data_IF_661884310502
#
_entry.id   IF_661884310502
#
_cell.length_a   1.000
_cell.length_b   1.000
_cell.length_c   1.000
_cell.angle_alpha   90.00
_cell.angle_beta   90.00
_cell.angle_gamma   90.00
#
_symmetry.space_group_name_H-M   'P 1'
#
loop_
_entity.id
_entity.type
_entity.pdbx_description
1 polymer ?
#
# COMPACT_ATOMS: atom_id res chain seq x y z
N UNK A 1 3.13 -19.01 16.99
CA UNK A 1 4.28 -18.45 16.82
C UNK A 1 4.49 -18.83 15.00
N UNK A 2 3.76 -17.96 14.39
CA UNK A 2 4.37 -17.84 12.55
C UNK A 2 5.83 -18.38 12.56
N UNK A 3 6.10 -18.84 12.07
CA UNK A 3 7.83 -18.96 10.95
C UNK A 3 7.74 -17.37 9.69
N UNK A 4 9.27 -16.65 10.74
CA UNK A 4 9.64 -15.28 9.94
C UNK A 4 9.77 -16.22 8.51
N UNK A 5 10.74 -17.23 8.61
CA UNK A 5 11.28 -17.83 6.99
C UNK A 5 10.08 -17.78 6.24
N UNK A 6 9.02 -18.42 6.74
CA UNK A 6 8.09 -18.78 5.76
C UNK A 6 7.49 -17.21 5.16
N UNK A 7 6.97 -16.59 6.17
CA UNK A 7 6.51 -14.70 6.03
C UNK A 7 7.48 -14.69 4.70
N UNK A 8 8.85 -14.57 4.68
CA UNK A 8 9.62 -13.89 3.41
C UNK A 8 9.83 -15.30 2.49
N UNK A 9 9.32 -16.32 2.62
CA UNK A 9 9.29 -17.10 1.49
C UNK A 9 7.98 -16.48 0.89
N UNK A 10 6.99 -16.47 1.51
CA UNK A 10 5.16 -15.68 0.73
C UNK A 10 5.48 -14.48 0.43
N UNK A 11 6.22 -13.40 0.72
CA UNK A 11 6.20 -12.47 0.76
C UNK A 11 7.42 -11.92 -0.76
N UNK A 12 8.22 -13.24 -0.78
CA UNK A 12 9.00 -13.02 -2.56
C UNK A 12 8.20 -13.96 -3.31
N UNK A 13 7.33 -14.72 -2.99
CA UNK A 13 6.59 -15.30 -3.79
C UNK A 13 5.82 -14.44 -4.63
N UNK A 14 5.01 -13.84 -3.95
CA UNK A 14 4.21 -12.52 -4.50
C UNK A 14 4.51 -11.66 -5.16
N UNK A 15 5.91 -11.05 -4.82
CA UNK A 15 6.51 -10.44 -5.37
C UNK A 15 6.86 -11.04 -7.07
N UNK A 16 7.46 -11.91 -6.96
CA UNK A 16 8.06 -12.37 -8.05
C UNK A 16 6.52 -12.93 -9.03
N UNK A 17 5.47 -13.11 -8.48
CA UNK A 17 4.37 -12.93 -9.46
C UNK A 17 4.14 -11.70 -10.01
N UNK A 18 4.07 -10.63 -8.86
CA UNK A 18 3.62 -9.35 -9.46
C UNK A 18 4.77 -8.83 -10.88
N UNK A 19 6.04 -9.15 -10.34
CA UNK A 19 7.09 -8.68 -11.49
C UNK A 19 6.93 -9.23 -12.73
N UNK A 20 6.28 -10.65 -12.66
CA UNK A 20 6.47 -11.78 -13.79
C UNK A 20 4.77 -10.95 -14.51
N UNK A 21 3.96 -10.07 -13.92
CA UNK A 21 2.95 -9.94 -14.45
C UNK A 21 1.16 -10.50 -13.94
N UNK A 22 1.80 -11.44 -13.45
CA UNK A 22 0.77 -12.36 -12.77
C UNK A 22 -0.19 -11.95 -11.68
N UNK A 23 -0.69 -10.90 -11.65
CA UNK A 23 -1.62 -9.98 -10.90
C UNK A 23 -2.47 -10.75 -10.76
N UNK A 24 -3.25 -11.65 -11.22
CA UNK A 24 -4.44 -12.52 -11.25
C UNK A 24 -4.43 -13.87 -10.62
N UNK A 25 -3.30 -14.45 -10.36
CA UNK A 25 -2.52 -15.08 -9.47
C UNK A 25 -2.43 -14.91 -7.89
N UNK A 26 -2.15 -13.30 -7.36
CA UNK A 26 -2.09 -12.65 -6.18
C UNK A 26 -3.08 -12.28 -5.90
N UNK A 27 -3.76 -11.73 -6.99
CA UNK A 27 -5.63 -11.29 -6.75
C UNK A 27 -6.22 -12.49 -5.95
N UNK A 28 -6.01 -13.78 -6.63
CA UNK A 28 -6.77 -15.04 -6.20
C UNK A 28 -6.39 -15.60 -4.79
N UNK A 29 -5.01 -15.46 -4.55
CA UNK A 29 -4.06 -15.71 -3.60
C UNK A 29 -4.69 -14.23 -2.37
N UNK A 30 -4.91 -13.67 -2.42
CA UNK A 30 -5.43 -12.52 -1.35
C UNK A 30 -6.93 -12.72 -1.41
N UNK A 31 -7.39 -13.15 -2.37
CA UNK A 31 -8.81 -13.65 -1.79
C UNK A 31 -9.47 -15.27 -0.95
N UNK A 32 -8.22 -16.10 -1.57
CA UNK A 32 -8.30 -16.97 -0.79
C UNK A 32 -7.84 -17.03 0.80
N UNK A 33 -6.99 -16.04 1.27
CA UNK A 33 -5.85 -16.03 1.82
C UNK A 33 -5.76 -15.05 2.43
N UNK A 34 -6.62 -14.27 3.42
CA UNK A 34 -6.76 -12.92 4.10
C UNK A 34 -5.14 -13.04 4.71
N UNK A 35 -5.10 -13.73 5.10
CA UNK A 35 -3.01 -13.36 5.65
C UNK A 35 -2.06 -12.34 4.85
N UNK A 36 -2.56 -13.00 3.24
CA UNK A 36 -1.56 -12.13 2.44
C UNK A 36 -1.65 -10.74 2.48
N UNK A 37 -2.42 -10.19 3.05
CA UNK A 37 -2.65 -8.76 2.93
C UNK A 37 -1.74 -8.35 4.20
N UNK A 38 -0.83 -9.04 4.79
CA UNK A 38 0.02 -8.84 5.51
C UNK A 38 1.57 -8.78 5.51
N UNK A 39 1.90 -8.76 3.79
CA UNK A 39 2.38 -9.15 3.15
C UNK A 39 3.12 -7.34 2.08
N UNK A 40 2.05 -6.41 2.22
CA UNK A 40 1.34 -5.32 1.33
C UNK A 40 2.95 -4.18 1.48
N UNK A 41 3.21 -4.19 3.01
CA UNK A 41 4.42 -3.26 3.26
C UNK A 41 5.39 -3.65 2.57
N UNK A 42 5.67 -4.84 2.47
CA UNK A 42 7.39 -5.41 1.90
C UNK A 42 6.59 -5.34 0.73
N UNK A 43 5.68 -5.76 0.04
CA UNK A 43 5.55 -5.41 -1.76
C UNK A 43 5.81 -3.99 -2.38
N UNK A 44 5.41 -3.06 -1.07
CA UNK A 44 5.26 -1.62 -1.56
C UNK A 44 6.51 -0.93 -1.34
N UNK A 45 7.38 -1.70 -0.78
CA UNK A 45 9.14 -1.90 -0.29
C UNK A 45 9.97 -1.86 -1.36
N UNK A 46 9.26 -2.70 -1.89
CA UNK A 46 10.22 -3.74 -2.96
C UNK A 46 10.81 -3.10 -4.31
N UNK A 47 12.33 -2.70 -4.40
CA UNK A 47 13.12 -2.33 -5.02
C UNK A 47 12.44 -2.46 -6.53
N UNK A 48 11.81 -3.64 -6.88
CA UNK A 48 11.67 -3.28 -8.41
C UNK A 48 10.26 -2.85 -8.91
N UNK A 49 10.21 -1.87 -9.25
CA UNK A 49 9.10 -0.94 -10.06
C UNK A 49 7.78 -1.49 -10.60
N UNK A 50 7.91 -2.64 -10.98
CA UNK A 50 7.54 -3.88 -11.91
C UNK A 50 5.89 -4.56 -10.43
N UNK A 51 6.65 -4.72 -9.12
CA UNK A 51 5.96 -5.24 -8.31
C UNK A 51 5.39 -4.23 -7.26
N UNK A 52 5.62 -2.83 -7.30
CA UNK A 52 5.02 -1.43 -7.04
C UNK A 52 3.99 -1.25 -7.94
N UNK A 53 4.30 -1.08 -9.14
CA UNK A 53 3.11 -1.07 -9.73
C UNK A 53 1.98 -2.35 -9.95
N UNK A 54 2.15 -3.54 -9.75
CA UNK A 54 1.21 -4.51 -9.44
C UNK A 54 0.42 -4.48 -8.07
N UNK A 55 0.83 -3.95 -6.80
CA UNK A 55 0.50 -3.48 -5.98
C UNK A 55 -0.58 -2.70 -6.12
N UNK A 56 -0.21 -1.13 -6.57
CA UNK A 56 -1.20 -0.13 -6.89
C UNK A 56 -2.95 -0.75 -7.55
N UNK A 57 -2.46 -1.67 -9.54
CA UNK A 57 -3.28 -2.09 -9.23
C UNK A 57 -4.41 -2.92 -8.79
N UNK A 58 -3.49 -4.05 -7.63
CA UNK A 58 -4.11 -5.01 -7.01
C UNK A 58 -5.31 -3.36 -5.38
N UNK A 59 -4.33 -2.42 -4.92
CA UNK A 59 -5.25 -1.44 -4.16
C UNK A 59 -6.27 -0.63 -5.11
N UNK A 60 -6.51 -0.66 -6.48
CA UNK A 60 -7.11 0.18 -6.77
C UNK A 60 -8.77 -0.40 -6.83
N UNK A 61 -8.43 -1.94 -7.12
CA UNK A 61 -9.70 -3.37 -6.91
C UNK A 61 -10.14 -3.20 -6.17
N UNK A 62 -9.29 -3.53 -4.85
CA UNK A 62 -9.83 -3.51 -3.42
C UNK A 62 -10.59 -1.76 -3.42
N UNK A 63 -10.24 -0.82 -3.63
CA UNK A 63 -10.78 0.24 -3.20
C UNK A 63 -12.49 -0.06 -4.10
N UNK A 64 -12.13 -0.34 -5.49
CA UNK A 64 -13.58 -0.10 -5.86
C UNK A 64 -14.45 -1.21 -5.86
N UNK A 65 -14.19 -2.29 -5.11
CA UNK A 65 -15.01 -3.58 -4.47
C UNK A 65 -15.73 -3.18 -2.96
N UNK A 66 -15.09 -2.37 -2.28
CA UNK A 66 -15.93 -2.02 -1.19
C UNK A 66 -15.15 -2.25 -0.11
N UNK A 67 -13.91 -2.84 0.28
CA UNK A 67 -13.13 -3.75 0.90
C UNK A 67 -13.91 -3.34 2.84
N UNK A 68 -14.17 -3.57 3.15
CA UNK A 68 -14.60 -3.71 4.52
C UNK A 68 -13.73 -3.55 5.73
N UNK A 69 -12.50 -3.89 4.60
CA UNK A 69 -11.17 -4.56 5.32
C UNK A 69 -10.20 -3.08 5.59
N UNK A 70 -10.45 -2.47 4.30
CA UNK A 70 -9.64 -1.52 4.21
C UNK A 70 -8.92 -0.62 4.88
N UNK A 71 -9.42 -0.37 6.38
CA UNK A 71 -8.72 0.15 7.55
C UNK A 71 -7.75 -0.57 7.74
N UNK A 72 -7.79 -2.07 7.86
CA UNK A 72 -6.53 -2.92 8.68
C UNK A 72 -5.52 -2.58 7.71
N UNK A 73 -5.93 -2.80 6.56
CA UNK A 73 -4.91 -2.88 5.15
C UNK A 73 -3.95 -1.52 5.06
N UNK A 74 -4.98 -0.16 5.14
CA UNK A 74 -4.28 1.37 5.73
C UNK A 74 -3.38 1.05 6.74
N UNK A 75 -4.23 0.53 7.85
CA UNK A 75 -3.23 1.02 9.16
C UNK A 75 -1.75 0.06 8.72
N UNK A 76 -1.65 -1.17 7.52
CA UNK A 76 -0.63 -1.84 7.92
C UNK A 76 0.49 -0.98 6.67
N UNK A 77 0.35 -0.24 6.06
CA UNK A 77 0.70 0.04 5.49
C UNK A 77 1.39 1.68 6.00
N UNK A 78 1.05 2.24 6.89
CA UNK A 78 1.27 3.66 7.48
C UNK A 78 3.01 3.71 8.11
N UNK A 79 3.64 2.23 8.81
CA UNK A 79 5.36 2.78 8.90
C UNK A 79 5.86 2.40 7.68
N UNK A 80 5.40 2.47 6.26
CA UNK A 80 6.56 2.96 5.35
C UNK A 80 6.20 4.44 4.82
N UNK A 81 5.74 5.36 5.60
CA UNK A 81 5.35 6.33 5.50
C UNK A 81 7.05 6.96 6.14
N UNK A 82 7.65 6.79 7.41
CA UNK A 82 8.64 6.56 7.58
C UNK A 82 9.93 5.89 6.77
N UNK A 83 10.45 5.61 5.58
CA UNK A 83 10.86 4.96 4.88
C UNK A 83 12.13 5.94 4.56
N UNK A 84 13.49 5.06 4.96
CA UNK A 84 14.44 5.96 4.57
C UNK A 84 14.82 6.97 3.08
N UNK A 85 14.04 5.89 1.93
CA UNK A 85 13.96 6.10 0.68
C UNK A 85 12.33 6.74 0.29
N UNK A 86 12.77 7.83 -0.17
CA UNK A 86 11.78 8.84 -0.67
C UNK A 86 10.95 8.51 -1.58
N UNK A 87 10.98 7.01 -2.56
CA UNK A 87 10.08 6.72 -3.20
C UNK A 87 9.12 5.96 -2.93
N UNK A 88 9.99 5.08 -1.89
CA UNK A 88 8.38 4.33 -1.07
C UNK A 88 7.72 4.90 0.35
N UNK A 89 8.12 6.46 0.85
CA UNK A 89 7.28 7.16 1.18
C UNK A 89 5.78 7.81 0.11
N UNK A 90 6.71 8.21 -1.04
CA UNK A 90 5.77 8.43 -1.86
C UNK A 90 4.88 7.47 -2.27
N UNK A 91 5.58 6.38 -1.96
CA UNK A 91 4.52 4.88 -3.13
C UNK A 91 3.27 4.67 -1.60
N UNK A 92 3.88 4.88 -0.20
CA UNK A 92 2.99 4.73 1.03
C UNK A 92 1.75 5.67 1.03
N UNK A 93 1.90 7.07 0.67
CA UNK A 93 1.15 8.10 0.46
C UNK A 93 0.34 7.79 -0.49
N UNK A 94 0.32 7.70 -1.95
CA UNK A 94 -0.51 7.45 -2.44
C UNK A 94 -1.42 5.85 -2.26
N UNK A 95 -0.47 4.63 -1.64
CA UNK A 95 -1.60 3.62 -1.10
C UNK A 95 -2.46 4.47 -0.36
N UNK A 96 -2.69 4.85 0.24
CA UNK A 96 -3.48 5.22 1.42
C UNK A 96 -4.18 6.09 1.26
N UNK A 97 -3.63 7.24 -0.24
CA UNK A 97 -4.85 7.76 -0.69
C UNK A 97 -5.85 6.69 -1.00
N UNK A 98 -5.65 5.64 -2.19
CA UNK A 98 -6.50 4.90 -2.65
C UNK A 98 -7.09 4.17 -2.12
N UNK A 99 -6.92 3.52 -0.43
CA UNK A 99 -7.15 2.45 0.33
C UNK A 99 -7.58 3.16 1.50
N UNK A 100 -6.94 3.97 2.14
CA UNK A 100 -7.01 4.78 3.22
C UNK A 100 -8.42 5.49 3.36
N UNK A 101 -8.90 5.98 4.66
CA UNK A 101 -10.35 6.43 5.25
C UNK A 101 -9.79 7.77 6.44
N UNK A 102 -10.40 8.70 6.59
CA UNK A 102 -10.22 9.68 7.58
C UNK A 102 -9.23 10.02 8.58
N UNK A 103 -9.08 8.49 8.85
CA UNK A 103 -8.01 8.12 9.72
C UNK A 103 -6.79 8.22 9.33
N UNK A 104 -6.11 7.86 8.44
CA UNK A 104 -5.26 7.76 7.46
C UNK A 104 -4.43 9.66 6.78
N UNK A 105 -5.80 10.25 7.47
CA UNK A 105 -5.26 11.93 7.07
C UNK A 105 -4.46 12.49 7.96
N UNK A 106 -4.19 11.89 9.30
CA UNK A 106 -3.39 12.19 10.30
C UNK A 106 -2.04 11.79 10.38
N UNK A 107 -1.84 10.73 9.45
CA UNK A 107 -0.59 9.93 9.11
C UNK A 107 0.06 10.40 8.14
N UNK A 108 -0.71 11.15 7.10
CA UNK A 108 0.00 11.83 6.05
C UNK A 108 0.20 13.01 6.18
N UNK A 109 -0.21 14.04 7.19
CA UNK A 109 0.00 15.29 7.44
C UNK A 109 1.68 15.61 8.00
N UNK A 110 2.14 14.47 8.03
CA UNK A 110 3.48 15.16 8.34
C UNK A 110 4.28 15.18 6.88
N UNK A 111 3.63 14.51 5.88
CA UNK A 111 4.37 14.19 4.31
C UNK A 111 4.65 15.38 4.11
N UNK A 112 3.55 16.59 4.25
CA UNK A 112 3.46 17.39 3.31
C UNK A 112 4.68 18.18 3.77
N UNK A 113 5.38 18.13 4.41
CA UNK A 113 6.75 18.99 5.21
C UNK A 113 7.83 17.90 4.69
N UNK A 114 7.56 17.23 3.92
CA UNK A 114 9.17 16.25 3.63
C UNK A 114 10.04 16.88 2.36
N UNK A 115 10.80 16.97 2.50
CA UNK A 115 12.51 17.26 2.12
C UNK A 115 12.45 17.28 0.38
N UNK A 116 11.52 15.63 -0.12
CA UNK A 116 11.42 15.25 -1.15
C UNK A 116 10.41 15.89 -1.48
N UNK A 117 10.10 16.76 -3.04
CA UNK A 117 8.77 17.91 -3.35
C UNK A 117 8.12 16.82 -3.75
N UNK A 118 7.97 15.35 -4.52
CA UNK A 118 7.36 14.52 -5.06
C UNK A 118 6.51 14.08 -3.96
N UNK A 119 7.11 13.64 -2.41
CA UNK A 119 6.68 12.88 -1.65
C UNK A 119 5.73 13.85 -0.71
N UNK A 120 5.75 15.16 -0.83
CA UNK A 120 4.97 16.24 -0.10
C UNK A 120 3.86 16.43 -1.23
N UNK A 121 4.22 16.55 -2.61
CA UNK A 121 3.16 16.63 -3.53
C UNK A 121 1.61 15.20 -3.32
N UNK A 122 2.40 14.60 -3.53
CA UNK A 122 1.38 13.27 -3.66
C UNK A 122 0.61 12.64 -2.02
N UNK A 123 1.52 13.26 -0.92
CA UNK A 123 0.74 13.73 0.40
C UNK A 123 -0.56 14.48 0.58
N UNK A 124 -0.06 15.49 -0.34
CA UNK A 124 -1.61 16.24 -0.60
C UNK A 124 -2.69 15.89 -1.11
N UNK A 125 -1.95 15.38 -2.63
CA UNK A 125 -3.36 14.79 -3.19
C UNK A 125 -4.08 14.13 -2.17
N UNK A 126 -3.17 12.56 -1.72
CA UNK A 126 -3.82 11.57 -1.14
C UNK A 126 -4.89 11.99 -0.27
N UNK A 127 -4.18 13.26 0.59
CA UNK A 127 -5.29 14.01 1.53
C UNK A 127 -6.77 14.51 0.93
N UNK A 128 -6.48 14.61 0.01
CA UNK A 128 -7.82 15.36 -0.74
C UNK A 128 -8.16 14.30 -1.20
N UNK A 129 -7.82 13.41 -1.71
CA UNK A 129 -8.61 12.35 -2.47
C UNK A 129 -9.86 11.55 -1.14
N UNK A 130 -9.54 11.78 -0.29
CA UNK A 130 -9.88 11.11 0.96
C UNK A 130 -11.00 11.72 1.49
N UNK A 131 -10.16 12.63 1.89
CA UNK A 131 -11.33 13.87 2.10
C UNK A 131 -12.43 14.29 1.00
N UNK A 132 -12.50 14.14 -0.10
CA UNK A 132 -13.61 14.20 -1.27
C UNK A 132 -14.29 13.01 -1.23
N UNK A 133 -14.10 11.71 -1.10
CA UNK A 133 -14.44 10.53 -0.90
C UNK A 133 -14.89 10.37 0.60
N UNK A 134 -14.57 11.07 1.45
CA UNK A 134 -15.89 11.22 2.61
C UNK A 134 -16.00 12.64 3.31
N UNK A 135 -16.43 13.29 2.81
CA UNK A 135 -16.71 14.49 2.93
C UNK A 135 -17.76 14.65 4.33
N UNK A 136 -17.13 15.35 5.47
CA UNK A 136 -17.70 15.80 6.80
C UNK A 136 -19.32 16.61 6.56
#
# INVERSE_FOLDING_TARGET
MIDLKEQETQAAFLADQLNDGEIDNVRLMLQMVKGYYAHFPRLLADQRFRVRAGVYVLLQELAETGCEGCGGLAKLIEPILHHKEAVFRADAATALGVIGGPEQVHALRPLLSDPQFQVAELAAESINEILERYPS
#
